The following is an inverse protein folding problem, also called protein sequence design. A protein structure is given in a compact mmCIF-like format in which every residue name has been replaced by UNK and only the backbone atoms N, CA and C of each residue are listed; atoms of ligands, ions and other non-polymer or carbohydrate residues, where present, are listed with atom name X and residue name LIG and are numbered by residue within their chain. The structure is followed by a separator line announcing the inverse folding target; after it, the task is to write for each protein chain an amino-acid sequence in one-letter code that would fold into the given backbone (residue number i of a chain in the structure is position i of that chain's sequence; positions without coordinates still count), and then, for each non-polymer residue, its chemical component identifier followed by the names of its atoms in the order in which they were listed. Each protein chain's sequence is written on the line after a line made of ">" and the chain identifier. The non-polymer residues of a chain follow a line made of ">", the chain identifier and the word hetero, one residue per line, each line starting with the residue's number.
data_IF_069111183349
#
_entry.id   IF_069111183349
#
_cell.length_a   1.000
_cell.length_b   1.000
_cell.length_c   1.000
_cell.angle_alpha   90.00
_cell.angle_beta   90.00
_cell.angle_gamma   90.00
#
_symmetry.space_group_name_H-M   'P 1'
#
loop_
_entity.id
_entity.type
_entity.pdbx_description
1 polymer ?
#
# COMPACT_ATOMS: atom_id res chain seq x y z
N UNK A 1 12.49 12.88 -20.06
CA UNK A 1 12.42 12.06 -18.98
C UNK A 1 10.91 11.96 -18.51
N UNK A 2 10.43 11.11 -18.84
CA UNK A 2 9.10 10.40 -18.80
C UNK A 2 9.26 10.19 -17.02
N UNK A 3 8.08 11.18 -16.15
CA UNK A 3 8.10 11.25 -14.82
C UNK A 3 7.38 10.08 -14.39
N UNK A 4 7.98 8.94 -13.45
CA UNK A 4 7.76 7.48 -13.30
C UNK A 4 6.85 7.96 -11.89
N UNK A 5 5.23 7.05 -11.89
CA UNK A 5 5.02 7.26 -11.34
C UNK A 5 5.07 7.12 -10.00
N UNK A 6 4.41 7.14 -8.60
CA UNK A 6 4.61 6.60 -7.19
C UNK A 6 3.55 5.62 -7.71
N UNK A 7 3.62 4.14 -7.16
CA UNK A 7 2.59 3.39 -7.20
C UNK A 7 2.38 2.40 -5.99
N UNK A 8 0.72 2.55 -5.41
CA UNK A 8 0.64 2.10 -4.29
C UNK A 8 -0.44 1.05 -4.15
N UNK A 9 -0.06 -0.69 -3.98
CA UNK A 9 -1.46 -1.45 -4.17
C UNK A 9 -1.44 -2.05 -2.54
N UNK A 10 -2.94 -1.77 -2.36
CA UNK A 10 -3.08 -2.48 -0.68
C UNK A 10 -4.01 -3.80 -0.67
N UNK A 11 -3.49 -5.07 -0.25
CA UNK A 11 -4.19 -5.91 -0.23
C UNK A 11 -4.45 -6.11 1.30
N UNK A 12 -5.57 -5.90 1.42
CA UNK A 12 -6.60 -6.32 2.71
C UNK A 12 -5.68 -8.22 3.21
N UNK A 13 -5.49 -8.79 4.38
CA UNK A 13 -5.50 -9.64 4.82
C UNK A 13 -5.80 -11.00 4.45
N UNK A 14 -7.16 -10.97 3.90
CA UNK A 14 -7.96 -11.78 3.06
C UNK A 14 -7.53 -12.23 2.14
N UNK A 15 -7.54 -10.73 1.18
CA UNK A 15 -6.98 -10.42 -0.63
C UNK A 15 -5.68 -10.95 -0.39
N UNK A 16 -4.56 -10.83 0.21
CA UNK A 16 -3.16 -11.45 0.88
C UNK A 16 -3.13 -12.53 1.00
N UNK A 17 -4.42 -13.73 1.22
CA UNK A 17 -3.88 -14.30 1.77
C UNK A 17 -2.88 -14.93 2.96
N UNK A 18 -2.66 -13.68 3.87
CA UNK A 18 -1.53 -13.56 5.11
C UNK A 18 -1.80 -14.69 5.46
N UNK A 19 -0.62 -15.56 5.85
CA UNK A 19 -0.52 -16.87 6.90
C UNK A 19 0.60 -15.86 8.30
N UNK A 20 0.55 -16.51 9.21
CA UNK A 20 1.27 -15.83 10.51
C UNK A 20 2.21 -16.95 11.01
N UNK A 21 3.35 -17.24 10.43
CA UNK A 21 4.47 -18.12 11.21
C UNK A 21 5.48 -17.88 12.02
N UNK A 22 5.93 -18.45 12.77
CA UNK A 22 6.37 -18.48 13.99
C UNK A 22 7.63 -19.57 14.38
N UNK A 23 8.92 -19.08 13.79
CA UNK A 23 9.78 -20.14 13.84
C UNK A 23 11.11 -19.50 15.20
N UNK A 24 12.10 -20.47 15.49
CA UNK A 24 13.21 -20.22 16.24
C UNK A 24 12.63 -21.11 17.91
N UNK A 25 13.75 -20.98 18.73
CA UNK A 25 13.46 -21.62 20.14
C UNK A 25 12.22 -20.62 20.87
N UNK A 26 10.96 -21.08 21.11
CA UNK A 26 9.62 -20.35 21.84
C UNK A 26 9.31 -19.25 20.91
N UNK A 27 8.83 -19.62 19.37
CA UNK A 27 8.82 -18.35 18.76
C UNK A 27 9.05 -17.24 18.55
N UNK A 28 10.58 -17.34 18.82
CA UNK A 28 11.03 -15.77 18.68
C UNK A 28 11.11 -14.75 17.31
N UNK A 29 11.02 -15.66 16.84
CA UNK A 29 11.18 -15.01 15.06
C UNK A 29 9.62 -15.23 14.60
N UNK A 30 8.50 -14.24 14.48
CA UNK A 30 7.52 -14.20 13.78
C UNK A 30 7.80 -13.58 12.40
N UNK A 31 7.13 -14.52 11.21
CA UNK A 31 6.58 -13.63 9.98
C UNK A 31 5.56 -13.76 9.52
N UNK A 32 5.20 -12.85 8.54
CA UNK A 32 4.21 -13.19 7.61
C UNK A 32 4.53 -13.27 6.34
N UNK A 33 3.54 -14.01 5.76
CA UNK A 33 3.50 -14.43 4.32
C UNK A 33 2.52 -14.23 3.54
N UNK A 34 2.10 -14.09 2.40
CA UNK A 34 1.09 -14.23 1.39
C UNK A 34 1.62 -12.92 0.26
N UNK A 35 0.40 -13.09 -0.76
CA UNK A 35 0.06 -12.30 -1.85
C UNK A 35 0.67 -10.58 -1.28
N UNK A 36 1.70 -10.18 -2.14
CA UNK A 36 1.67 -8.80 -1.95
C UNK A 36 1.52 -8.39 -3.40
N UNK A 37 1.41 -8.74 -4.79
CA UNK A 37 0.75 -8.22 -5.74
C UNK A 37 0.08 -9.02 -6.26
N UNK A 38 -0.91 -8.66 -7.20
CA UNK A 38 -1.83 -9.65 -8.22
C UNK A 38 -1.73 -8.98 -9.68
N UNK A 39 -1.21 -10.33 -10.34
CA UNK A 39 -0.81 -9.94 -11.85
C UNK A 39 -1.97 -10.13 -12.65
N UNK A 40 -1.98 -9.34 -13.56
CA UNK A 40 -3.25 -9.48 -15.10
C UNK A 40 -4.38 -9.47 -14.81
N UNK A 41 -4.90 -8.74 -13.75
CA UNK A 41 -6.31 -7.90 -12.91
C UNK A 41 -6.41 -6.93 -12.35
N UNK A 42 -7.47 -6.29 -13.11
CA UNK A 42 -7.64 -5.29 -12.61
C UNK A 42 -7.87 -4.50 -10.78
N UNK A 43 -7.10 -3.93 -10.76
CA UNK A 43 -7.31 -3.81 -9.16
C UNK A 43 -7.99 -2.60 -9.02
N UNK A 44 -8.33 -1.97 -7.51
CA UNK A 44 -8.76 -1.16 -6.91
C UNK A 44 -8.54 0.32 -7.84
N UNK A 45 -7.29 -0.07 -8.05
CA UNK A 45 -6.48 1.66 -8.22
C UNK A 45 -6.75 1.84 -9.86
N UNK A 46 -7.43 0.92 -10.48
CA UNK A 46 -7.45 0.89 -12.35
C UNK A 46 -6.63 0.34 -12.84
N UNK A 47 -5.47 -0.16 -12.07
CA UNK A 47 -4.03 -0.42 -12.68
C UNK A 47 -4.45 -2.08 -12.54
N UNK A 48 -3.80 -2.44 -13.92
CA UNK A 48 -3.57 -3.88 -14.51
C UNK A 48 -1.70 -4.18 -14.87
N UNK A 49 -1.33 -4.63 -13.95
CA UNK A 49 -0.05 -5.50 -13.64
C UNK A 49 0.19 -6.73 -15.03
N UNK A 50 1.23 -6.29 -15.49
CA UNK A 50 1.76 -7.76 -16.52
C UNK A 50 2.28 -8.73 -15.63
N UNK A 51 2.05 -9.79 -15.73
CA UNK A 51 3.06 -10.84 -15.23
C UNK A 51 4.49 -10.66 -14.93
N UNK A 52 4.55 -10.78 -16.44
CA UNK A 52 6.47 -10.45 -16.64
C UNK A 52 6.80 -8.96 -16.03
N UNK A 53 6.05 -7.87 -15.73
CA UNK A 53 6.90 -6.76 -15.27
C UNK A 53 6.82 -6.75 -13.43
N UNK A 54 5.99 -7.53 -13.15
CA UNK A 54 5.93 -8.64 -11.40
C UNK A 54 6.86 -9.41 -11.55
N UNK A 55 6.60 -10.55 -12.28
CA UNK A 55 8.37 -11.13 -12.23
C UNK A 55 9.63 -10.72 -12.02
N UNK A 56 9.72 -9.49 -13.24
CA UNK A 56 10.97 -8.95 -13.27
C UNK A 56 11.12 -7.74 -11.98
N UNK A 57 10.12 -7.51 -11.32
CA UNK A 57 10.22 -6.67 -10.18
C UNK A 57 10.53 -7.58 -9.00
N UNK A 58 10.31 -8.70 -8.81
CA UNK A 58 10.40 -9.74 -7.88
C UNK A 58 11.75 -10.27 -8.18
N UNK A 59 12.20 -10.55 -9.23
CA UNK A 59 13.61 -10.95 -9.07
C UNK A 59 14.91 -10.01 -9.06
N UNK A 60 14.51 -8.82 -9.07
CA UNK A 60 15.00 -7.50 -9.06
C UNK A 60 15.62 -6.99 -7.58
N UNK A 61 14.26 -7.94 -7.00
CA UNK A 61 14.23 -7.41 -5.51
C UNK A 61 14.79 -8.63 -4.67
N UNK A 62 14.70 -9.80 -4.90
CA UNK A 62 15.05 -10.70 -4.81
C UNK A 62 16.95 -10.54 -5.22
N UNK A 63 17.62 -10.73 -5.95
CA UNK A 63 19.01 -10.28 -6.13
C UNK A 63 19.42 -9.08 -5.41
N UNK A 64 18.51 -8.38 -4.96
CA UNK A 64 19.40 -7.15 -3.92
C UNK A 64 19.35 -8.03 -2.39
N UNK A 65 18.10 -8.67 -2.32
CA UNK A 65 18.31 -9.50 -0.94
C UNK A 65 19.59 -10.38 -0.95
N UNK A 66 19.48 -11.31 -2.10
CA UNK A 66 21.06 -12.18 -2.12
C UNK A 66 22.26 -11.61 -2.37
N UNK A 67 22.06 -10.24 -2.84
CA UNK A 67 23.23 -9.56 -2.80
C UNK A 67 23.70 -8.79 -1.11
N UNK A 68 23.12 -9.02 0.04
CA UNK A 68 23.08 -8.60 0.67
C UNK A 68 22.27 -7.63 1.48
N UNK A 69 21.71 -6.90 0.69
CA UNK A 69 20.77 -5.66 1.14
C UNK A 69 19.64 -6.20 1.80
N UNK A 70 19.53 -5.19 3.10
CA UNK A 70 18.09 -5.69 4.22
C UNK A 70 16.93 -4.78 3.79
N UNK A 71 15.56 -5.00 2.78
CA UNK A 71 14.78 -4.78 2.13
C UNK A 71 13.98 -4.31 3.18
N UNK A 72 13.73 -3.16 4.27
CA UNK A 72 12.87 -3.24 5.07
C UNK A 72 11.54 -2.55 4.77
N UNK A 73 10.53 -3.08 5.86
CA UNK A 73 8.87 -2.15 5.10
C UNK A 73 9.10 -1.60 6.36
N UNK A 74 7.59 -0.82 6.58
CA UNK A 74 6.92 -0.07 7.22
C UNK A 74 5.69 -0.29 7.75
N UNK A 75 5.08 0.14 8.81
CA UNK A 75 3.98 0.09 9.28
C UNK A 75 3.24 1.30 9.04
N UNK A 76 2.34 1.51 8.41
CA UNK A 76 1.17 2.16 7.40
C UNK A 76 1.83 2.41 6.38
N UNK A 77 1.08 3.45 5.66
CA UNK A 77 1.79 3.94 4.44
C UNK A 77 2.21 5.29 4.78
N UNK A 78 3.66 5.69 4.21
CA UNK A 78 4.70 6.89 3.92
C UNK A 78 4.00 7.42 2.27
N UNK A 79 4.08 8.82 2.59
CA UNK A 79 3.68 9.46 1.23
C UNK A 79 4.52 9.85 0.11
N UNK A 80 6.16 9.00 0.69
CA UNK A 80 6.72 8.77 -0.27
C UNK A 80 7.85 7.65 -0.59
N UNK A 81 8.76 7.21 -1.42
CA UNK A 81 9.41 5.95 -1.21
C UNK A 81 10.56 5.99 -0.67
N UNK A 82 11.04 7.10 0.39
CA UNK A 82 12.24 6.57 1.05
C UNK A 82 11.24 5.60 2.46
N UNK A 83 12.67 5.14 2.79
CA UNK A 83 12.16 4.16 4.05
C UNK A 83 12.54 5.34 5.47
N UNK A 84 11.83 5.25 6.44
CA UNK A 84 11.54 5.70 7.32
C UNK A 84 11.91 4.89 8.78
N UNK A 85 13.27 5.27 9.24
CA UNK A 85 14.01 4.07 10.09
C UNK A 85 13.20 3.87 11.88
N UNK A 86 12.29 5.06 12.19
CA UNK A 86 11.68 4.89 13.02
C UNK A 86 10.05 3.98 12.73
N UNK A 87 10.03 4.19 11.66
CA UNK A 87 8.54 3.49 11.21
C UNK A 87 8.85 1.88 10.72
N UNK A 88 9.98 1.19 10.73
CA UNK A 88 10.41 0.11 10.40
C UNK A 88 9.94 -0.61 11.23
N UNK A 89 9.13 -1.93 10.86
CA UNK A 89 8.73 -3.00 11.60
C UNK A 89 8.62 -4.68 10.87
N UNK A 90 9.56 -4.87 10.21
CA UNK A 90 9.79 -5.64 9.10
C UNK A 90 10.74 -5.62 8.27
N UNK A 91 11.57 -6.75 7.68
CA UNK A 91 11.85 -7.00 6.52
C UNK A 91 11.27 -8.09 5.73
N UNK A 92 11.89 -8.02 4.61
CA UNK A 92 11.62 -8.27 3.28
C UNK A 92 12.79 -9.72 3.30
N UNK A 93 11.91 -10.84 3.64
CA UNK A 93 13.44 -12.32 3.79
C UNK A 93 13.35 -12.63 2.31
N UNK A 94 12.14 -12.72 2.02
CA UNK A 94 11.88 -13.73 0.30
C UNK A 94 10.61 -13.02 0.08
N UNK A 95 10.77 -13.03 -1.92
CA UNK A 95 9.84 -12.91 -2.57
C UNK A 95 9.81 -13.91 -3.49
N UNK A 96 8.68 -14.70 -4.11
CA UNK A 96 8.61 -15.44 -5.35
C UNK A 96 7.25 -15.32 -5.94
N UNK A 97 7.40 -15.94 -7.24
CA UNK A 97 6.26 -15.68 -8.11
C UNK A 97 5.53 -17.13 -7.40
N UNK A 98 4.17 -16.87 -7.52
CA UNK A 98 3.41 -18.47 -7.86
C UNK A 98 1.82 -17.80 -8.55
N UNK A 99 1.82 -18.55 -9.96
CA UNK A 99 1.11 -18.07 -10.72
C UNK A 99 1.43 -16.55 -11.15
N UNK A 100 -0.09 -16.14 -10.97
CA UNK A 100 -0.16 -14.41 -11.75
C UNK A 100 0.63 -13.52 -10.78
N UNK A 101 0.80 -14.19 -9.44
CA UNK A 101 0.85 -13.23 -8.31
C UNK A 101 2.61 -13.53 -7.47
N UNK A 102 2.59 -12.25 -7.02
CA UNK A 102 4.23 -12.40 -6.49
C UNK A 102 3.73 -12.00 -5.00
N UNK A 103 4.52 -13.24 -4.17
CA UNK A 103 4.36 -13.11 -3.12
C UNK A 103 5.48 -12.89 -2.76
N UNK A 104 5.69 -12.78 -0.94
CA UNK A 104 6.56 -12.25 -0.05
C UNK A 104 6.24 -12.71 1.31
N UNK A 105 7.63 -13.39 1.83
CA UNK A 105 7.87 -13.48 3.26
C UNK A 105 8.67 -12.32 4.03
N UNK A 106 8.06 -11.71 5.26
CA UNK A 106 8.43 -10.84 5.55
C UNK A 106 8.34 -11.11 7.60
N UNK A 107 9.92 -10.84 7.87
CA UNK A 107 10.39 -11.19 9.67
C UNK A 107 9.95 -10.16 10.42
N UNK A 108 8.99 -10.27 11.09
CA UNK A 108 9.08 -8.99 12.17
C UNK A 108 10.06 -8.39 12.87
N UNK A 109 10.75 -7.69 12.80
CA UNK A 109 11.72 -7.15 13.74
C UNK A 109 11.46 -6.72 14.93
N UNK A 110 12.37 -6.48 16.20
CA UNK A 110 12.04 -6.00 17.27
C UNK A 110 12.12 -4.54 17.64
N UNK A 111 11.70 -3.98 16.12
CA UNK A 111 11.63 -2.58 16.49
C UNK A 111 10.20 -1.76 17.61
N UNK A 112 10.18 -1.01 17.49
CA UNK A 112 9.17 -0.06 18.31
C UNK A 112 7.89 -0.34 17.54
N UNK A 113 7.97 -0.21 16.08
CA UNK A 113 7.07 -0.52 15.20
C UNK A 113 6.50 -2.33 15.12
N UNK A 114 7.50 -2.79 14.73
CA UNK A 114 7.28 -4.54 14.89
C UNK A 114 7.46 -5.13 16.14
N UNK A 115 7.07 -4.00 17.59
CA UNK A 115 6.52 -4.85 18.48
C UNK A 115 5.15 -4.59 18.52
N UNK A 116 5.03 -3.37 18.18
CA UNK A 116 3.22 -3.28 17.78
C UNK A 116 2.67 -3.82 16.99
N UNK A 117 2.77 -4.41 15.56
CA UNK A 117 2.57 -5.23 14.26
C UNK A 117 2.49 -6.76 15.33
N UNK A 118 3.87 -7.05 16.29
CA UNK A 118 3.34 -8.38 16.50
C UNK A 118 2.74 -8.57 17.71
N UNK A 119 2.09 -7.44 18.53
CA UNK A 119 1.10 -7.11 19.64
C UNK A 119 -0.07 -7.48 18.96
N UNK A 120 -0.59 -7.01 18.02
CA UNK A 120 -1.90 -7.12 17.02
C UNK A 120 -2.14 -8.67 16.14
N UNK A 121 -0.94 -9.29 15.68
CA UNK A 121 -0.98 -10.40 15.11
C UNK A 121 -1.15 -11.65 16.45
N UNK A 122 -0.15 -11.81 16.95
CA UNK A 122 -0.20 -12.22 18.24
C UNK A 122 -1.79 -12.37 19.31
N UNK A 123 -2.40 -11.01 19.05
CA UNK A 123 -3.71 -10.81 19.63
C UNK A 123 -4.78 -11.22 18.63
N UNK A 124 -4.80 -11.98 17.38
CA UNK A 124 -5.63 -12.17 16.46
C UNK A 124 -6.22 -10.89 15.53
N UNK A 125 -5.38 -10.15 15.41
CA UNK A 125 -5.61 -8.89 14.95
C UNK A 125 -4.99 -9.46 12.93
N UNK A 126 -6.23 -8.80 12.11
CA UNK A 126 -5.41 -9.21 10.42
C UNK A 126 -5.07 -7.86 10.01
N UNK A 127 -3.55 -8.13 9.83
CA UNK A 127 -3.32 -7.13 8.91
C UNK A 127 -2.98 -7.26 7.21
N UNK A 128 -3.15 -5.91 6.70
CA UNK A 128 -3.11 -7.06 5.19
C UNK A 128 -1.39 -6.05 4.88
N UNK A 129 -1.44 -5.94 3.54
CA UNK A 129 0.04 -5.47 2.94
C UNK A 129 -0.39 -4.51 1.99
N UNK A 130 0.83 -3.88 1.82
CA UNK A 130 0.50 -2.95 0.35
C UNK A 130 2.09 -2.83 -0.35
N UNK A 131 2.54 -2.87 -1.58
CA UNK A 131 3.40 -3.01 -2.44
C UNK A 131 3.65 -1.45 -2.80
N UNK A 132 4.63 -0.63 -2.32
CA UNK A 132 4.99 0.45 -2.70
C UNK A 132 6.19 0.39 -3.78
N UNK A 133 5.96 1.05 -4.70
CA UNK A 133 6.90 1.48 -5.70
C UNK A 133 6.89 2.29 -6.72
N UNK A 134 7.56 2.52 -7.67
CA UNK A 134 7.57 3.22 -9.39
C UNK A 134 6.84 2.69 -10.30
N UNK A 135 6.83 3.29 -11.28
CA UNK A 135 6.52 2.69 -12.35
C UNK A 135 5.62 3.64 -13.82
N UNK A 136 5.78 3.08 -15.00
CA UNK A 136 4.47 4.05 -15.98
C UNK A 136 3.16 3.78 -15.67
N UNK A 137 2.25 4.36 -15.79
CA UNK A 137 0.93 3.57 -16.30
C UNK A 137 0.63 4.48 -17.32
N UNK A 138 -0.10 3.30 -18.55
CA UNK A 138 -0.63 4.01 -19.63
C UNK A 138 -1.65 5.14 -19.64
N UNK A 139 -1.84 5.94 -20.30
CA UNK A 139 -2.62 7.27 -20.69
C UNK A 139 -3.64 6.82 -21.53
N UNK A 140 -3.85 5.84 -22.45
CA UNK A 140 -5.14 4.76 -22.71
C UNK A 140 -6.49 4.32 -22.25
N UNK A 141 -6.28 4.56 -21.24
CA UNK A 141 -7.72 3.94 -20.11
C UNK A 141 -7.83 2.49 -19.83
N UNK A 142 -6.50 1.71 -20.20
CA UNK A 142 -6.04 0.64 -19.68
C UNK A 142 -5.87 0.43 -18.63
N UNK A 143 -4.91 1.16 -17.53
CA UNK A 143 -4.23 1.17 -16.92
C UNK A 143 -2.97 0.66 -16.46
N UNK A 144 -2.53 -0.20 -18.21
CA UNK A 144 -1.10 -1.22 -18.01
C UNK A 144 0.07 -0.49 -17.34
N UNK A 145 0.57 -1.12 -16.34
CA UNK A 145 1.54 -0.98 -15.46
C UNK A 145 3.06 -1.28 -16.39
N UNK A 146 4.35 -0.21 -16.51
CA UNK A 146 5.21 -0.72 -17.80
C UNK A 146 6.32 -0.24 -16.76
N UNK A 147 7.69 -0.93 -16.58
CA UNK A 147 8.77 -0.35 -15.84
C UNK A 147 8.48 -0.07 -14.36
N UNK A 148 7.57 -1.53 -13.96
CA UNK A 148 7.30 -1.42 -12.42
C UNK A 148 8.35 -2.30 -11.75
N UNK A 149 8.85 -1.01 -10.67
CA UNK A 149 10.04 -1.65 -9.58
C UNK A 149 9.49 -1.76 -7.91
N UNK A 150 9.76 -2.78 -7.29
CA UNK A 150 8.55 -2.83 -6.01
C UNK A 150 10.17 -2.33 -5.09
N UNK A 151 9.62 -1.37 -4.50
CA UNK A 151 10.72 -0.83 -3.14
C UNK A 151 10.68 -1.12 -1.97
N UNK A 152 9.23 -1.70 -1.74
CA UNK A 152 9.40 -2.54 -0.46
C UNK A 152 7.65 -3.01 -1.02
N UNK A 153 7.23 -3.32 0.37
CA UNK A 153 6.24 -4.15 0.44
C UNK A 153 5.77 -3.45 2.31
N UNK A 154 4.79 -2.63 2.81
CA UNK A 154 4.54 -2.17 3.95
C UNK A 154 2.85 -3.14 4.83
N UNK A 155 3.13 -3.12 5.85
CA UNK A 155 2.15 -3.87 6.54
C UNK A 155 1.55 -2.37 6.70
N UNK A 156 -0.12 -3.08 6.72
CA UNK A 156 -1.39 -2.06 6.48
C UNK A 156 -3.00 -2.42 7.63
N UNK A 157 -3.45 -2.01 8.16
CA UNK A 157 -4.74 -1.97 8.54
C UNK A 157 -5.68 -2.68 7.61
N UNK A 158 -6.55 -3.57 7.93
CA UNK A 158 -7.49 -4.02 7.62
C UNK A 158 -8.49 -2.85 6.77
N UNK A 159 -9.07 -2.34 6.14
CA UNK A 159 -9.90 -1.20 6.00
C UNK A 159 -11.03 -1.92 6.70
N UNK A 160 -11.94 -1.38 7.95
CA UNK A 160 -13.14 -1.86 8.74
C UNK A 160 -14.17 -2.03 7.98
N UNK A 161 -13.99 -1.80 6.82
CA UNK A 161 -15.74 -1.78 6.51
C UNK A 161 -15.71 -2.09 4.79
N UNK A 162 -16.18 -3.34 4.32
CA UNK A 162 -16.48 -3.63 2.90
C UNK A 162 -17.21 -2.19 2.10
N UNK A 163 -16.53 -1.88 1.27
CA UNK A 163 -16.71 -0.67 0.35
C UNK A 163 -16.41 0.99 0.90
N UNK A 164 -15.63 0.56 2.08
CA UNK A 164 -14.51 1.83 2.46
C UNK A 164 -12.90 1.74 1.32
N UNK A 165 -13.13 1.24 0.27
CA UNK A 165 -12.16 1.87 -0.17
C UNK A 165 -12.30 3.40 -0.49
N UNK A 166 -11.17 3.83 -0.65
CA UNK A 166 -11.48 5.27 -1.80
C UNK A 166 -11.55 4.91 -3.21
N UNK A 167 -12.57 5.90 -3.44
CA UNK A 167 -12.52 6.16 -5.12
C UNK A 167 -10.89 6.48 -5.37
N UNK A 168 -10.71 6.78 -6.48
CA UNK A 168 -9.69 6.90 -6.94
C UNK A 168 -9.38 8.56 -6.98
N UNK A 169 -10.27 9.53 -6.59
CA UNK A 169 -10.30 10.83 -6.09
C UNK A 169 -9.90 10.82 -4.84
N UNK A 170 -10.67 9.68 -4.07
CA UNK A 170 -9.47 9.78 -2.47
C UNK A 170 -8.39 9.44 -2.17
N UNK A 171 -7.71 8.34 -2.97
CA UNK A 171 -6.32 8.24 -3.18
C UNK A 171 -5.30 9.40 -3.64
N UNK A 172 -6.08 9.68 -4.64
CA UNK A 172 -4.84 11.03 -5.42
C UNK A 172 -4.95 12.14 -3.98
N UNK A 173 -6.24 12.63 -3.12
CA UNK A 173 -6.13 13.41 -2.56
C UNK A 173 -5.01 12.73 -1.01
N UNK A 174 -5.63 11.59 -0.33
CA UNK A 174 -4.53 10.81 0.54
C UNK A 174 -3.01 11.37 -0.04
N UNK A 175 -2.71 11.15 -1.23
CA UNK A 175 -1.52 11.23 -1.81
C UNK A 175 -0.57 12.78 -1.70
N UNK A 176 -1.77 13.44 -1.55
CA UNK A 176 -1.45 15.04 -2.17
C UNK A 176 -1.06 15.67 -0.31
N UNK A 177 -0.01 16.74 -0.07
CA UNK A 177 0.21 17.29 1.19
C UNK A 177 -1.26 18.34 1.70
N UNK A 178 -2.06 17.72 2.47
CA UNK A 178 -3.08 18.17 3.25
C UNK A 178 -4.14 17.51 2.46
N UNK A 179 -3.82 16.54 2.13
CA UNK A 179 -5.28 15.70 1.65
C UNK A 179 -5.87 14.87 2.67
N UNK A 180 -5.24 14.56 3.41
CA UNK A 180 -5.37 13.87 4.92
C UNK A 180 -6.98 14.97 5.35
N UNK A 181 -6.14 16.03 5.60
CA UNK A 181 -7.13 17.57 6.20
C UNK A 181 -8.28 17.57 5.10
N UNK A 182 -7.91 17.43 4.45
CA UNK A 182 -9.75 17.91 3.29
C UNK A 182 -10.58 16.53 2.98
N UNK A 183 -9.65 15.46 3.33
CA UNK A 183 -10.68 14.18 3.51
C UNK A 183 -11.54 14.23 5.03
N UNK A 184 -10.37 14.66 5.99
CA UNK A 184 -11.47 14.79 7.49
C UNK A 184 -12.53 16.41 7.41
N UNK A 185 -12.44 16.98 6.69
CA UNK A 185 -13.14 18.21 6.57
C UNK A 185 -14.16 17.50 5.56
N UNK A 186 -13.96 17.23 4.63
CA UNK A 186 -14.84 15.98 4.02
C UNK A 186 -15.80 15.64 4.69
N UNK A 187 -15.62 14.39 5.78
CA UNK A 187 -16.66 13.92 6.59
C UNK A 187 -16.88 14.79 7.34
N UNK A 188 -16.27 15.43 8.21
CA UNK A 188 -17.33 16.61 8.68
C UNK A 188 -18.32 17.35 8.51
N UNK A 189 -18.14 17.75 7.17
CA UNK A 189 -19.01 18.66 6.38
C UNK A 189 -20.38 17.55 5.99
N UNK A 190 -20.09 15.97 5.37
CA UNK A 190 -20.80 15.43 5.12
C UNK A 190 -21.86 15.02 6.21
N UNK A 191 -21.65 15.61 7.54
CA UNK A 191 -22.54 14.78 8.79
C UNK A 191 -23.22 15.84 9.02
N UNK A 192 -23.05 17.39 8.57
CA UNK A 192 -23.55 18.45 8.78
C UNK A 192 -24.02 19.57 8.07
N UNK A 193 -25.71 19.48 7.85
CA UNK A 193 -26.45 20.02 6.86
C UNK A 193 -26.07 21.65 6.41
N UNK A 194 -25.66 22.31 7.55
CA UNK A 194 -24.82 23.99 7.49
C UNK A 194 -23.88 24.13 6.67
N UNK A 195 -23.22 23.20 7.14
CA UNK A 195 -21.74 23.43 6.27
C UNK A 195 -21.69 22.43 5.22
N UNK A 196 -22.43 21.53 4.54
CA UNK A 196 -22.97 21.76 3.17
C UNK A 196 -23.35 22.44 2.71
N UNK A 197 -24.83 23.40 3.23
CA UNK A 197 -24.83 24.52 2.31
C UNK A 197 -23.84 25.31 2.45
N UNK A 198 -23.06 26.04 3.23
CA UNK A 198 -22.12 26.93 3.26
C UNK A 198 -21.10 25.96 1.91
N UNK A 199 -21.00 25.10 2.01
CA UNK A 199 -19.54 24.53 0.85
C UNK A 199 -20.08 24.65 -0.39
N UNK A 200 -21.68 24.33 -0.27
CA UNK A 200 -22.17 24.34 -1.70
C UNK A 200 -22.59 25.99 -2.67
N UNK A 201 -22.52 26.74 -1.06
CA UNK A 201 -22.88 28.73 -1.78
C UNK A 201 -21.19 28.91 -2.38
N UNK A 202 -20.48 28.68 -1.49
CA UNK A 202 -18.75 29.13 -1.99
C UNK A 202 -18.31 28.38 -3.24
N UNK A 203 -18.91 27.11 -3.30
CA UNK A 203 -18.38 27.06 -4.69
C UNK A 203 -18.75 26.82 -6.21
N UNK A 204 -20.64 27.31 -5.77
CA UNK A 204 -21.42 28.50 -6.71
C UNK A 204 -20.46 29.66 -6.99
N UNK A 205 -20.34 30.32 -5.71
CA UNK A 205 -19.85 31.63 -6.06
C UNK A 205 -18.08 31.77 -6.66
N UNK A 206 -17.40 30.44 -6.62
CA UNK A 206 -16.06 30.54 -7.27
C UNK A 206 -16.61 30.35 -8.80
N UNK A 207 -17.68 29.05 -9.02
CA UNK A 207 -18.10 28.96 -10.32
C UNK A 207 -18.22 30.67 -11.23
N UNK A 208 -19.28 30.97 -10.32
CA UNK A 208 -19.55 32.60 -11.18
C UNK A 208 -18.26 33.43 -11.60
N UNK A 209 -17.16 33.51 -10.88
CA UNK A 209 -16.03 34.06 -10.88
C UNK A 209 -15.33 33.78 -12.12
N UNK A 210 -15.71 32.54 -12.95
CA UNK A 210 -14.65 32.31 -13.86
C UNK A 210 -15.38 31.80 -14.69
N UNK A 211 -16.61 31.91 -14.64
CA UNK A 211 -17.51 32.65 -15.77
C UNK A 211 -17.17 34.65 -16.87
#
# INVERSE_FOLDING_TARGET
>A
MQKMNYLRENLSFDQARMVVEADGENGKNLYMKGICIQGGIKNANQRVYPVDEIERAVKTLNDQITGGYSVLGEVDHPDDLKINLDRVSHMITEMWMDGPNGYGKFKILPTPMGQLVRTMLESGVKLGVSSRGSGNVSGDGTGRVSDFEIITVDVVAQPSAPGAYPTPIYEHLMGTRGGLNALRIAQEVKGDPKAQRYLKESLLGIISKLQ
#
